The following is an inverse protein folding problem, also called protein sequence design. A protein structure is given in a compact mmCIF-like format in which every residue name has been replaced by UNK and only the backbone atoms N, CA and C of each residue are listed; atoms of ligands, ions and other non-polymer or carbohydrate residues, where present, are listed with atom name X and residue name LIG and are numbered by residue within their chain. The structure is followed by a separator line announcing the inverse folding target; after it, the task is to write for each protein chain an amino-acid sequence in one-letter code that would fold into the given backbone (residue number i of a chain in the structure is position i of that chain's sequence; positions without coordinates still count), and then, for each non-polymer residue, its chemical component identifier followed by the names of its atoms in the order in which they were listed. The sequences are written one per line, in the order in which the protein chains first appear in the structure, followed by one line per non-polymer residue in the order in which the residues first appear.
data_IF_016083208300
#
_entry.id   IF_016083208300
#
_cell.length_a   1.000
_cell.length_b   1.000
_cell.length_c   1.000
_cell.angle_alpha   90.00
_cell.angle_beta   90.00
_cell.angle_gamma   90.00
#
_symmetry.space_group_name_H-M   'P 1'
#
loop_
_entity.id
_entity.type
_entity.pdbx_description
1 polymer ?
#
# COMPACT_ATOMS: atom_id res chain seq x y z
N UNK A 1 -11.29 20.02 -14.28
CA UNK A 1 -10.93 18.76 -14.85
C UNK A 1 -9.74 18.84 -16.08
N UNK A 2 -8.59 17.93 -15.21
CA UNK A 2 -7.69 17.69 -15.83
C UNK A 2 -7.59 16.76 -17.07
N UNK A 3 -7.29 16.53 -18.34
CA UNK A 3 -7.00 16.08 -19.60
C UNK A 3 -5.71 15.58 -19.48
N UNK A 4 -5.29 14.06 -18.90
CA UNK A 4 -3.87 13.47 -19.53
C UNK A 4 -3.21 13.25 -20.62
N UNK A 5 -2.40 13.00 -21.31
CA UNK A 5 -1.63 12.59 -22.87
C UNK A 5 -2.12 11.12 -22.87
N UNK A 6 -2.70 10.05 -21.96
CA UNK A 6 -3.51 9.34 -22.12
C UNK A 6 -5.29 9.43 -22.43
N UNK A 7 -5.25 10.58 -22.22
CA UNK A 7 -7.26 10.83 -22.52
C UNK A 7 -8.27 10.45 -21.29
N UNK A 8 -7.23 10.36 -19.67
CA UNK A 8 -7.82 10.41 -18.73
C UNK A 8 -8.23 11.97 -18.61
N UNK A 9 -9.79 11.84 -17.91
CA UNK A 9 -10.51 12.84 -16.98
C UNK A 9 -10.39 12.37 -15.28
N UNK A 10 -9.21 13.55 -15.03
CA UNK A 10 -9.07 13.45 -13.24
C UNK A 10 -9.90 15.02 -12.74
N UNK A 11 -10.46 15.47 -11.70
CA UNK A 11 -10.61 16.54 -10.58
C UNK A 11 -9.65 16.59 -10.16
N UNK A 12 -8.83 15.88 -9.79
CA UNK A 12 -7.62 15.72 -8.82
C UNK A 12 -6.80 14.17 -8.86
N UNK A 13 -5.57 14.22 -9.55
CA UNK A 13 -4.99 12.73 -8.95
C UNK A 13 -3.91 13.13 -7.26
N UNK A 14 -4.30 11.80 -6.69
CA UNK A 14 -3.30 11.61 -5.40
C UNK A 14 -1.94 11.94 -5.91
N UNK A 15 -0.84 12.40 -4.84
CA UNK A 15 0.39 12.41 -5.16
C UNK A 15 1.00 10.70 -5.65
N UNK A 16 -0.10 9.98 -4.89
CA UNK A 16 0.87 8.33 -5.41
C UNK A 16 0.11 7.85 -6.58
N UNK A 17 -0.94 8.84 -7.25
CA UNK A 17 -1.05 8.33 -8.84
C UNK A 17 -0.06 9.16 -9.48
N UNK A 18 0.67 10.70 -9.42
CA UNK A 18 1.66 11.38 -10.00
C UNK A 18 2.89 10.32 -9.92
N UNK A 19 3.12 9.78 -9.04
CA UNK A 19 4.55 8.90 -8.81
C UNK A 19 4.14 7.82 -9.73
N UNK A 20 3.04 7.19 -9.86
CA UNK A 20 2.95 5.99 -10.41
C UNK A 20 2.89 6.23 -12.16
N UNK A 21 2.55 7.35 -12.44
CA UNK A 21 2.53 7.47 -14.18
C UNK A 21 3.91 8.27 -14.23
N UNK A 22 4.65 8.37 -13.42
CA UNK A 22 5.88 8.57 -13.72
C UNK A 22 6.76 7.34 -13.70
N UNK A 23 6.29 6.04 -13.35
CA UNK A 23 6.74 4.99 -12.87
C UNK A 23 8.03 5.16 -11.89
N UNK A 24 7.80 6.05 -11.03
CA UNK A 24 9.30 6.63 -10.10
C UNK A 24 8.43 5.53 -8.38
N UNK A 25 7.43 4.63 -8.90
CA UNK A 25 7.07 3.79 -7.22
C UNK A 25 7.54 2.46 -7.38
N UNK A 26 8.32 2.25 -6.27
CA UNK A 26 8.32 0.72 -6.10
C UNK A 26 7.12 0.37 -5.19
N UNK A 27 6.94 -1.02 -5.70
CA UNK A 27 6.35 -1.92 -5.40
C UNK A 27 6.56 -2.72 -4.28
N UNK A 28 6.08 -2.51 -3.14
CA UNK A 28 6.69 -3.67 -1.96
C UNK A 28 5.68 -4.47 -1.27
N UNK A 29 5.84 -5.64 -1.79
CA UNK A 29 4.66 -6.59 -1.31
C UNK A 29 5.31 -7.38 -0.06
N UNK A 30 4.38 -6.87 0.98
CA UNK A 30 5.07 -7.18 2.59
C UNK A 30 4.28 -8.85 2.78
N UNK A 31 3.43 -9.19 2.63
CA UNK A 31 3.28 -10.92 2.74
C UNK A 31 1.71 -11.38 1.81
N UNK A 32 2.19 -12.23 1.72
CA UNK A 32 1.28 -13.26 0.72
C UNK A 32 0.02 -13.94 1.35
N UNK A 33 -0.13 -13.46 2.53
CA UNK A 33 -1.22 -14.05 3.72
C UNK A 33 -2.37 -12.76 3.91
N UNK A 34 -3.41 -13.90 3.42
CA UNK A 34 -4.66 -12.62 3.73
C UNK A 34 -6.00 -14.07 3.95
N UNK A 35 -6.83 -13.63 4.85
CA UNK A 35 -8.19 -13.97 5.48
C UNK A 35 -9.55 -14.17 4.10
N UNK A 36 -9.18 -13.41 2.86
CA UNK A 36 -10.22 -13.26 2.14
C UNK A 36 -9.57 -14.32 0.70
N UNK A 37 -10.99 -14.53 0.28
CA UNK A 37 -11.00 -15.42 -0.91
C UNK A 37 -11.87 -14.95 -1.88
N UNK A 38 -11.30 -13.81 -2.56
CA UNK A 38 -11.92 -12.88 -3.40
C UNK A 38 -11.96 -13.49 -4.82
N UNK A 39 -12.95 -14.10 -5.50
CA UNK A 39 -13.20 -14.38 -6.80
C UNK A 39 -11.96 -14.00 -7.99
N UNK A 40 -11.57 -12.89 -8.01
CA UNK A 40 -10.50 -12.57 -8.84
C UNK A 40 -9.49 -12.20 -8.09
N UNK A 41 -9.25 -12.77 -7.06
CA UNK A 41 -7.64 -12.41 -6.51
C UNK A 41 -6.63 -12.43 -7.57
N UNK A 42 -6.01 -11.10 -7.79
CA UNK A 42 -4.63 -11.48 -8.50
C UNK A 42 -3.22 -12.13 -8.45
N UNK A 43 -3.25 -12.33 -7.39
CA UNK A 43 -2.17 -13.26 -6.54
C UNK A 43 -1.76 -14.21 -7.39
N UNK A 44 -0.07 -14.32 -7.71
CA UNK A 44 -0.03 -15.28 -8.08
C UNK A 44 0.53 -16.47 -7.40
N UNK A 45 0.73 -17.83 -7.71
CA UNK A 45 0.50 -19.27 -6.54
C UNK A 45 2.00 -19.34 -6.01
N UNK A 46 2.78 -18.04 -6.17
CA UNK A 46 4.21 -17.99 -5.78
C UNK A 46 3.96 -17.11 -4.37
N UNK A 47 3.00 -16.31 -4.33
CA UNK A 47 3.03 -15.41 -3.96
C UNK A 47 1.65 -15.57 -2.97
N UNK A 48 0.02 -15.85 -3.07
CA UNK A 48 -0.91 -16.19 -1.89
C UNK A 48 -0.43 -17.06 -1.08
N UNK A 49 -1.16 -17.18 0.04
CA UNK A 49 -1.30 -17.77 1.31
C UNK A 49 0.47 -18.01 1.46
N UNK A 50 1.28 -17.32 1.08
CA UNK A 50 3.00 -17.58 2.02
C UNK A 50 3.26 -16.39 2.35
N UNK A 51 3.92 -16.38 3.56
CA UNK A 51 4.90 -15.27 4.09
C UNK A 51 5.91 -14.96 3.38
N UNK A 52 6.18 -14.13 2.12
CA UNK A 52 6.86 -13.73 1.14
C UNK A 52 6.91 -12.24 1.30
N UNK A 53 8.23 -11.86 1.10
CA UNK A 53 8.14 -10.27 0.64
C UNK A 53 8.87 -10.19 -0.48
N UNK A 54 8.55 -9.16 -1.60
CA UNK A 54 9.30 -8.84 -2.57
C UNK A 54 9.06 -7.23 -2.93
N UNK A 55 10.25 -6.47 -3.33
CA UNK A 55 9.83 -4.96 -3.54
C UNK A 55 10.78 -5.61 -5.19
N UNK A 56 9.27 -5.01 -6.04
CA UNK A 56 8.91 -4.81 -6.98
C UNK A 56 9.05 -6.43 -7.52
N UNK A 57 9.51 -7.18 -8.45
CA UNK A 57 9.70 -8.46 -8.53
C UNK A 57 10.85 -9.22 -7.87
N UNK A 58 11.67 -8.64 -7.20
CA UNK A 58 12.90 -9.11 -6.19
C UNK A 58 12.75 -9.95 -5.24
N UNK A 59 12.67 -10.87 -4.37
CA UNK A 59 12.60 -11.79 -3.04
C UNK A 59 13.58 -10.43 -1.97
N UNK A 60 12.82 -10.46 -1.05
CA UNK A 60 13.76 -9.72 0.07
C UNK A 60 14.03 -10.87 1.39
N UNK A 61 14.80 -10.87 1.70
CA UNK A 61 15.28 -11.56 2.83
C UNK A 61 16.12 -10.51 4.11
N UNK A 62 16.33 -9.13 3.54
CA UNK A 62 16.60 -7.98 4.45
C UNK A 62 16.60 -6.77 3.84
N UNK A 63 16.33 -5.99 5.03
CA UNK A 63 16.37 -4.74 4.55
C UNK A 63 17.26 -3.50 3.40
N UNK A 64 18.32 -4.17 3.59
CA UNK A 64 19.31 -3.96 1.97
C UNK A 64 18.50 -4.50 0.91
N UNK A 65 17.65 -5.76 0.92
CA UNK A 65 17.09 -5.95 -0.43
C UNK A 65 16.15 -4.59 -0.74
N UNK A 66 15.32 -4.29 -0.05
CA UNK A 66 14.24 -3.55 -0.07
C UNK A 66 14.91 -2.07 -0.33
N UNK A 67 16.21 -1.68 -0.21
CA UNK A 67 17.09 -0.13 0.22
C UNK A 67 17.24 -0.69 -1.54
N UNK A 68 18.08 -1.66 -2.02
CA UNK A 68 19.20 -1.49 -2.84
C UNK A 68 17.97 -1.93 -4.36
N UNK A 69 16.64 -1.99 -4.14
CA UNK A 69 15.77 -2.03 -5.16
C UNK A 69 15.55 -0.59 -5.21
N UNK A 70 14.61 -0.19 -4.36
CA UNK A 70 14.63 1.70 -3.95
C UNK A 70 15.80 1.84 -4.71
N UNK A 71 16.57 1.95 -4.82
CA UNK A 71 18.01 2.90 -5.36
C UNK A 71 17.82 2.59 -6.62
N UNK A 72 17.78 1.29 -7.13
CA UNK A 72 17.95 0.96 -8.20
C UNK A 72 17.15 1.53 -9.54
N UNK A 73 15.95 1.77 -9.12
CA UNK A 73 15.05 2.07 -9.64
C UNK A 73 14.98 4.23 -9.66
N UNK A 74 15.67 4.36 -8.62
CA UNK A 74 15.79 5.92 -7.71
C UNK A 74 13.85 6.91 -7.64
N UNK A 75 13.53 5.31 -7.03
CA UNK A 75 12.27 5.45 -5.99
C UNK A 75 11.76 6.86 -5.68
N UNK A 76 11.23 7.35 -6.31
CA UNK A 76 10.41 8.74 -5.39
C UNK A 76 9.36 8.23 -4.33
N UNK A 77 8.79 7.11 -4.33
CA UNK A 77 8.11 7.05 -3.59
C UNK A 77 7.46 5.12 -3.73
N UNK A 78 7.01 4.74 -2.49
CA UNK A 78 6.85 3.25 -2.36
C UNK A 78 5.01 3.39 -2.45
N UNK A 79 4.25 1.80 -3.34
CA UNK A 79 3.38 1.28 -2.77
C UNK A 79 3.40 -0.13 -1.52
N UNK A 80 2.98 0.05 -0.40
CA UNK A 80 2.97 -1.36 0.22
C UNK A 80 1.39 -2.28 -0.06
N UNK A 81 1.80 -2.99 -0.54
CA UNK A 81 0.51 -4.05 -1.04
C UNK A 81 0.83 -5.17 -0.68
N UNK A 82 0.08 -6.48 -0.50
CA UNK A 82 0.18 -7.80 0.07
C UNK A 82 -1.10 -8.43 -0.48
N UNK A 83 -1.55 -9.96 0.22
CA UNK A 83 -2.56 -10.58 0.78
C UNK A 83 -3.67 -9.58 1.19
N UNK A 84 -3.09 -9.03 2.17
CA UNK A 84 -3.58 -8.21 3.56
C UNK A 84 -2.22 -7.47 4.45
N UNK A 85 -1.94 -6.44 4.28
CA UNK A 85 -0.85 -6.07 4.52
C UNK A 85 -1.05 -5.63 6.67
N UNK A 86 -2.11 -5.40 6.42
CA UNK A 86 -2.40 -5.11 7.82
C UNK A 86 -2.48 -6.35 8.96
N UNK A 87 -2.26 -7.88 8.42
CA UNK A 87 -1.89 -8.91 8.92
C UNK A 87 -0.85 -8.92 9.65
N UNK A 88 0.20 -7.91 9.08
CA UNK A 88 1.63 -8.05 9.60
C UNK A 88 2.00 -5.96 9.77
N UNK A 89 1.28 -5.63 10.28
CA UNK A 89 1.63 -4.34 10.33
C UNK A 89 2.47 -3.78 11.29
N UNK A 90 3.36 -4.29 12.43
CA UNK A 90 4.53 -4.18 12.84
C UNK A 90 5.43 -4.05 11.52
N UNK A 91 5.57 -5.12 10.55
CA UNK A 91 6.06 -5.03 9.13
C UNK A 91 6.01 -4.26 8.40
N UNK A 92 4.90 -3.61 8.43
CA UNK A 92 4.01 -2.30 7.58
C UNK A 92 5.06 -1.37 8.21
N UNK A 93 4.68 -1.02 9.60
CA UNK A 93 5.32 0.27 10.30
C UNK A 93 7.08 0.18 9.96
N UNK A 94 7.49 -1.18 10.06
CA UNK A 94 9.30 -1.04 10.07
C UNK A 94 9.57 -0.56 8.52
N UNK A 95 8.96 -1.03 7.71
CA UNK A 95 9.27 -0.51 6.11
C UNK A 95 9.20 0.92 5.55
N UNK A 96 7.65 1.24 7.05
CA UNK A 96 7.29 2.82 6.29
C UNK A 96 8.76 3.56 7.06
N UNK A 97 9.34 3.09 8.01
CA UNK A 97 10.56 4.14 9.05
C UNK A 97 11.54 3.87 8.37
N UNK A 98 11.63 2.61 7.60
CA UNK A 98 13.27 2.31 6.77
C UNK A 98 13.42 2.91 5.70
N UNK A 99 11.92 3.09 4.82
CA UNK A 99 12.13 4.22 3.90
C UNK A 99 12.35 5.60 4.03
N UNK A 100 11.85 5.93 4.58
CA UNK A 100 11.61 7.43 5.58
C UNK A 100 12.86 7.68 5.90
N UNK A 101 13.50 6.81 6.42
CA UNK A 101 14.80 6.71 6.78
C UNK A 101 15.66 7.32 6.33
N UNK A 102 15.75 6.33 5.11
CA UNK A 102 16.68 6.46 3.74
C UNK A 102 16.33 7.01 2.97
N UNK A 103 15.44 7.65 2.62
CA UNK A 103 14.87 8.44 1.37
C UNK A 103 14.15 9.87 1.56
N UNK A 104 14.07 9.89 3.26
CA UNK A 104 13.47 11.14 3.75
C UNK A 104 12.31 11.54 3.75
N UNK A 105 11.33 12.41 4.39
CA UNK A 105 9.65 12.12 4.59
C UNK A 105 9.15 12.97 3.75
N UNK A 106 10.02 12.80 2.43
CA UNK A 106 9.01 13.64 1.29
C UNK A 106 8.88 11.93 -0.03
N UNK A 107 9.29 11.03 0.66
CA UNK A 107 9.65 9.33 -0.28
C UNK A 107 7.89 9.24 0.18
N UNK A 108 7.04 9.36 -1.05
CA UNK A 108 5.76 9.15 -0.88
C UNK A 108 5.53 7.56 -0.43
N UNK A 109 4.64 7.60 0.71
CA UNK A 109 4.11 6.14 0.62
C UNK A 109 3.20 6.08 0.82
N UNK A 110 2.29 5.12 0.50
CA UNK A 110 0.66 4.63 0.55
C UNK A 110 0.55 3.05 0.49
N UNK A 111 0.03 3.11 1.13
CA UNK A 111 -0.62 1.13 1.30
C UNK A 111 -2.38 0.97 1.20
N UNK A 112 -2.34 0.12 0.98
CA UNK A 112 -3.10 -0.78 0.25
C UNK A 112 -3.59 -2.14 1.51
N UNK A 113 -5.35 -1.90 1.57
CA UNK A 113 -5.44 -3.15 2.32
C UNK A 113 -6.76 -3.41 2.42
N UNK A 114 -7.29 -4.37 2.52
CA UNK A 114 -8.39 -4.95 2.30
C UNK A 114 -9.11 -5.40 3.36
N UNK A 115 -8.66 -4.44 4.54
CA UNK A 115 -9.33 -4.31 6.16
C UNK A 115 -9.53 -3.05 6.49
N UNK A 116 -10.35 -3.02 7.48
CA UNK A 116 -10.87 -1.49 7.98
C UNK A 116 -10.17 -1.61 9.08
N UNK A 117 -8.89 -0.71 9.38
CA UNK A 117 -7.64 -0.36 10.71
C UNK A 117 -9.41 0.34 11.38
N UNK A 118 -8.41 -0.32 12.58
CA UNK A 118 -8.81 0.17 13.85
C UNK A 118 -8.18 2.20 13.95
N UNK A 119 -8.64 3.07 14.77
CA UNK A 119 -8.43 4.48 15.09
C UNK A 119 -6.56 4.36 15.54
N UNK A 120 -6.43 3.45 16.45
CA UNK A 120 -5.03 2.88 16.62
C UNK A 120 -3.98 2.69 15.97
N UNK A 121 -4.89 1.86 14.80
CA UNK A 121 -3.98 1.29 13.33
C UNK A 121 -3.38 2.58 12.97
N UNK A 122 -4.59 3.27 12.62
CA UNK A 122 -4.42 4.55 11.64
C UNK A 122 -3.33 5.49 12.21
N UNK A 123 -3.34 5.97 13.79
CA UNK A 123 -2.57 6.65 14.32
C UNK A 123 -1.27 5.97 14.32
N UNK A 124 -0.95 4.38 14.43
CA UNK A 124 0.49 4.14 14.19
C UNK A 124 0.64 4.41 12.57
N UNK A 125 0.45 4.49 12.06
CA UNK A 125 0.91 4.33 10.17
C UNK A 125 0.71 5.78 10.19
N UNK A 126 0.38 6.93 10.67
CA UNK A 126 0.50 7.95 10.21
C UNK A 126 1.39 8.74 11.06
N UNK A 127 1.67 8.37 12.81
CA UNK A 127 2.84 8.61 13.50
C UNK A 127 4.34 7.96 12.78
N UNK A 128 4.21 6.55 11.97
CA UNK A 128 5.10 5.93 11.10
C UNK A 128 5.87 6.86 10.03
N UNK A 129 4.57 7.39 9.42
CA UNK A 129 4.33 8.47 8.29
C UNK A 129 4.28 7.65 6.97
N UNK A 130 3.15 7.25 7.07
CA UNK A 130 2.27 6.92 5.86
C UNK A 130 1.51 8.12 4.85
N UNK A 131 1.65 8.68 4.35
CA UNK A 131 0.81 9.43 3.80
C UNK A 131 -0.53 9.12 2.81
N UNK A 132 -0.36 8.19 2.65
CA UNK A 132 -1.97 7.56 1.73
C UNK A 132 -2.37 6.16 2.01
N UNK A 133 -3.49 5.79 2.44
CA UNK A 133 -4.45 4.61 2.36
C UNK A 133 -5.21 4.60 1.65
N UNK A 134 -5.26 2.94 0.75
CA UNK A 134 -6.22 2.96 0.02
C UNK A 134 -6.79 1.85 0.20
N UNK A 135 -8.43 1.55 0.40
CA UNK A 135 -9.47 1.15 1.06
C UNK A 135 -9.43 -0.50 -0.01
N UNK A 136 -9.65 -1.21 0.15
CA UNK A 136 -10.43 -2.14 -0.13
C UNK A 136 -11.62 -3.21 -0.30
N UNK A 137 -12.59 -2.41 0.19
CA UNK A 137 -13.98 -3.11 0.83
C UNK A 137 -14.43 -4.31 0.02
N UNK A 138 -14.88 -5.23 1.03
CA UNK A 138 -15.62 -6.24 0.39
C UNK A 138 -17.01 -6.23 -0.36
N UNK A 139 -17.09 -7.22 -1.25
CA UNK A 139 -18.51 -6.78 -2.23
C UNK A 139 -19.80 -6.90 -1.43
N UNK A 140 -19.65 -7.34 -0.22
CA UNK A 140 -20.81 -7.50 1.02
C UNK A 140 -21.34 -6.09 0.95
N UNK A 141 -20.35 -5.23 1.50
CA UNK A 141 -20.87 -3.71 2.07
C UNK A 141 -20.53 -2.73 1.03
N UNK A 142 -20.08 -2.56 -0.36
CA UNK A 142 -20.50 -1.92 -1.31
C UNK A 142 -22.21 -1.33 -1.68
N UNK A 143 -23.15 -1.81 -1.32
CA UNK A 143 -24.38 -1.63 -1.66
C UNK A 143 -25.19 -0.52 -0.25
N UNK A 144 -23.80 -0.66 0.72
CA UNK A 144 -23.99 0.04 2.21
C UNK A 144 -23.05 0.14 2.91
N UNK A 145 -22.00 1.22 2.75
CA UNK A 145 -21.24 1.42 3.53
C UNK A 145 -21.52 2.38 4.57
N UNK A 146 -22.72 2.67 4.96
CA UNK A 146 -22.61 4.02 5.98
C UNK A 146 -23.23 2.60 7.38
N UNK A 147 -22.16 2.99 8.53
CA UNK A 147 -22.42 1.93 9.33
C UNK A 147 -21.59 0.97 9.61
N UNK A 148 -21.09 0.46 8.27
CA UNK A 148 -19.47 0.15 8.31
C UNK A 148 -18.25 0.56 9.09
N UNK A 149 -17.28 -0.83 8.96
CA UNK A 149 -16.14 -0.52 9.81
C UNK A 149 -15.30 0.28 9.10
N UNK A 150 -15.52 0.13 7.33
CA UNK A 150 -14.34 1.31 6.70
C UNK A 150 -15.53 2.59 6.49
N UNK A 151 -16.38 3.13 6.96
CA UNK A 151 -16.95 4.38 7.56
C UNK A 151 -16.18 5.35 8.61
N UNK A 152 -15.85 4.10 9.55
CA UNK A 152 -15.45 4.56 10.53
C UNK A 152 -14.29 4.86 10.98
N UNK A 153 -13.43 3.65 9.85
CA UNK A 153 -11.84 4.19 9.51
C UNK A 153 -11.61 5.57 9.18
N UNK A 154 -12.43 5.46 7.75
CA UNK A 154 -12.44 6.72 6.43
C UNK A 154 -13.01 8.02 7.52
N UNK A 155 -13.24 7.89 8.58
CA UNK A 155 -13.63 9.22 9.43
C UNK A 155 -12.36 9.38 10.67
N UNK A 156 -12.02 8.61 11.00
CA UNK A 156 -10.67 8.39 11.63
C UNK A 156 -9.01 8.47 11.03
N UNK A 157 -9.21 8.68 9.73
CA UNK A 157 -8.42 8.35 8.71
C UNK A 157 -8.09 10.72 8.22
#
# INVERSE_FOLDING_TARGET
MQVDESGSYSTFLPDGCLCCRKGAKMVLFVTGICRKTCFFCPLSVERKNKDVIFANERAVYSDSDVLEEARSMNAEGTGITGGEPLLELERVIHYIHLLKNEFGKNHHIHLYTSTAPSENDLKELADAGLDEIRFHPPIEIWKKMSGSSYEKSLSAA
#
